data_IF_149029056912
#
_entry.id   IF_149029056912
#
_cell.length_a   1.000
_cell.length_b   1.000
_cell.length_c   1.000
_cell.angle_alpha   90.00
_cell.angle_beta   90.00
_cell.angle_gamma   90.00
#
_symmetry.space_group_name_H-M   'P 1'
#
loop_
_entity.id
_entity.type
_entity.pdbx_description
1 polymer ?
#
# COMPACT_ATOMS: atom_id res chain seq x y z
N UNK A 1 -19.18 -29.69 30.37
CA UNK A 1 -19.15 -28.93 28.91
C UNK A 1 -17.92 -27.73 29.03
N UNK A 2 -17.02 -27.81 28.46
CA UNK A 2 -15.99 -26.87 28.39
C UNK A 2 -16.57 -25.81 27.54
N UNK A 3 -17.23 -24.61 27.54
CA UNK A 3 -17.72 -23.66 26.96
C UNK A 3 -16.55 -23.15 26.31
N UNK A 4 -16.25 -22.52 24.76
CA UNK A 4 -15.22 -21.51 24.42
C UNK A 4 -15.62 -20.62 25.01
N UNK A 5 -14.98 -19.44 25.44
CA UNK A 5 -14.72 -18.54 25.83
C UNK A 5 -14.18 -17.01 25.24
N UNK A 6 -14.53 -16.01 25.17
CA UNK A 6 -14.60 -15.33 24.10
C UNK A 6 -13.71 -13.74 24.72
N UNK A 7 -12.55 -13.30 24.35
CA UNK A 7 -11.24 -12.87 24.76
C UNK A 7 -11.48 -11.48 24.05
N UNK A 8 -11.80 -10.31 24.47
CA UNK A 8 -11.71 -8.69 23.58
C UNK A 8 -10.04 -8.55 24.16
N UNK A 9 -9.04 -8.17 23.76
CA UNK A 9 -7.34 -7.10 24.16
C UNK A 9 -7.60 -6.16 23.60
N UNK A 10 -8.03 -5.35 24.32
CA UNK A 10 -7.56 -3.38 24.05
C UNK A 10 -6.29 -3.49 24.48
N UNK A 11 -5.04 -3.32 23.55
CA UNK A 11 -4.05 -3.36 22.98
C UNK A 11 -3.40 -1.69 23.10
N UNK A 12 -2.50 -1.50 23.88
CA UNK A 12 -1.75 -0.07 23.92
C UNK A 12 -0.16 -0.64 23.88
N UNK A 13 0.75 0.11 24.65
CA UNK A 13 2.30 -0.13 23.99
C UNK A 13 3.08 -0.52 25.20
N UNK A 14 2.11 -0.47 25.78
CA UNK A 14 2.85 -0.68 27.36
C UNK A 14 2.06 -1.81 28.38
N UNK A 15 0.84 -2.18 27.66
CA UNK A 15 -0.51 -3.06 28.58
C UNK A 15 -1.30 -3.56 27.57
N UNK A 16 -1.96 -4.63 27.57
CA UNK A 16 -2.82 -4.79 27.41
C UNK A 16 -4.16 -5.06 28.42
N UNK A 17 -5.21 -4.31 28.26
CA UNK A 17 -6.45 -4.54 28.68
C UNK A 17 -7.12 -5.85 28.21
N UNK A 18 -7.84 -6.82 29.11
CA UNK A 18 -8.75 -8.16 28.60
C UNK A 18 -9.85 -8.22 29.44
N UNK A 19 -10.96 -8.68 28.74
CA UNK A 19 -11.81 -8.89 28.98
C UNK A 19 -12.22 -10.67 28.24
N UNK A 20 -12.68 -12.06 29.44
CA UNK A 20 -12.92 -13.33 28.68
C UNK A 20 -14.52 -13.14 29.39
N UNK A 21 -15.23 -13.59 28.41
CA UNK A 21 -16.41 -13.65 28.54
C UNK A 21 -17.43 -15.48 28.02
N UNK A 22 -18.27 -15.62 28.61
CA UNK A 22 -18.90 -17.19 28.30
C UNK A 22 -19.48 -16.53 27.20
N UNK A 23 -20.20 -17.94 26.61
CA UNK A 23 -21.01 -17.80 25.52
C UNK A 23 -21.77 -16.99 25.66
N UNK A 24 -22.84 -16.94 27.11
CA UNK A 24 -23.98 -16.20 27.04
C UNK A 24 -23.56 -14.73 27.77
N UNK A 25 -22.19 -14.58 27.87
CA UNK A 25 -21.84 -13.15 27.84
C UNK A 25 -21.43 -12.55 29.40
N UNK A 26 -21.13 -13.51 30.35
CA UNK A 26 -20.94 -13.50 31.76
C UNK A 26 -19.52 -13.73 31.65
N UNK A 27 -18.89 -12.27 32.57
CA UNK A 27 -17.52 -12.27 32.52
C UNK A 27 -17.17 -13.03 33.51
N UNK A 28 -15.95 -13.79 32.95
CA UNK A 28 -14.98 -14.93 33.61
C UNK A 28 -14.02 -14.41 34.42
N UNK A 29 -13.03 -13.54 33.52
CA UNK A 29 -12.06 -12.91 33.74
C UNK A 29 -12.05 -12.00 33.39
N UNK A 30 -11.46 -10.65 33.25
CA UNK A 30 -11.38 -9.23 33.20
C UNK A 30 -9.68 -8.35 33.94
N UNK A 31 -8.60 -8.10 33.27
CA UNK A 31 -8.10 -7.30 33.92
C UNK A 31 -6.79 -6.63 33.06
N UNK A 32 -5.49 -6.01 33.24
CA UNK A 32 -4.63 -5.80 32.24
C UNK A 32 -3.45 -6.39 32.72
N UNK A 33 -2.49 -6.71 31.65
CA UNK A 33 -1.49 -7.32 31.38
C UNK A 33 -0.55 -6.57 31.11
N UNK A 34 0.73 -6.83 31.29
CA UNK A 34 2.29 -5.92 30.46
C UNK A 34 2.49 -6.42 29.11
N UNK A 35 2.37 -5.49 28.50
CA UNK A 35 2.82 -5.81 26.82
C UNK A 35 4.11 -6.31 26.61
N UNK A 36 4.85 -7.56 27.28
CA UNK A 36 5.74 -7.97 27.08
C UNK A 36 5.17 -9.75 27.07
N UNK A 37 6.79 -10.21 26.24
CA UNK A 37 6.00 -11.68 25.88
C UNK A 37 5.83 -12.53 27.28
N UNK A 38 7.31 -12.27 28.05
CA UNK A 38 7.04 -13.03 29.33
C UNK A 38 5.91 -13.19 30.40
N UNK A 39 5.31 -11.94 30.14
CA UNK A 39 3.97 -11.98 31.02
C UNK A 39 2.56 -12.72 29.85
N UNK A 40 2.25 -12.11 28.62
CA UNK A 40 1.51 -12.59 27.89
C UNK A 40 1.36 -14.44 27.34
N UNK A 41 3.10 -14.48 27.21
CA UNK A 41 2.80 -16.27 26.86
C UNK A 41 2.39 -17.13 28.07
N UNK A 42 2.94 -17.25 29.46
CA UNK A 42 2.11 -17.63 30.48
C UNK A 42 0.88 -17.62 31.01
N UNK A 43 0.53 -16.38 31.25
CA UNK A 43 -1.14 -15.80 30.78
C UNK A 43 -2.02 -16.74 29.91
N UNK A 44 -2.04 -16.59 28.58
CA UNK A 44 -2.76 -16.99 27.46
C UNK A 44 -2.70 -18.47 27.65
N UNK A 45 -1.28 -19.54 27.92
CA UNK A 45 -1.29 -20.78 28.63
C UNK A 45 -2.16 -21.37 29.56
N UNK A 46 -1.94 -20.32 30.52
CA UNK A 46 -2.87 -20.69 31.58
C UNK A 46 -4.46 -20.65 31.37
N UNK A 47 -4.89 -20.50 30.40
CA UNK A 47 -6.46 -20.45 30.35
C UNK A 47 -7.04 -20.99 30.28
N UNK A 48 -8.01 -21.39 31.06
CA UNK A 48 -8.82 -22.99 31.21
C UNK A 48 -9.79 -23.05 29.94
N UNK A 49 -9.46 -23.19 28.71
CA UNK A 49 -10.14 -24.01 27.82
C UNK A 49 -9.44 -23.53 26.50
N UNK A 50 -10.37 -24.13 25.36
CA UNK A 50 -10.44 -23.17 24.08
C UNK A 50 -10.70 -21.65 24.19
N UNK A 51 -9.92 -21.10 23.83
CA UNK A 51 -10.71 -19.60 24.07
C UNK A 51 -10.76 -18.63 21.77
N UNK A 52 -11.51 -18.14 21.94
CA UNK A 52 -11.70 -17.23 20.82
C UNK A 52 -11.03 -15.68 21.41
N UNK A 53 -10.09 -14.94 20.64
CA UNK A 53 -9.76 -13.68 21.13
C UNK A 53 -10.08 -12.66 19.35
N UNK A 54 -9.42 -11.50 20.27
CA UNK A 54 -9.94 -10.22 19.00
C UNK A 54 -9.27 -8.88 19.74
N UNK A 55 -8.80 -8.44 18.73
CA UNK A 55 -7.68 -7.30 18.72
C UNK A 55 -7.89 -6.34 17.79
N UNK A 56 -7.89 -4.78 18.01
CA UNK A 56 -7.93 -3.99 17.19
C UNK A 56 -6.36 -4.05 16.13
N UNK A 57 -6.49 -3.81 15.02
CA UNK A 57 -5.44 -3.62 14.57
C UNK A 57 -5.00 -2.52 14.43
N UNK A 58 -3.98 -2.25 15.89
CA UNK A 58 -2.93 -1.05 15.92
C UNK A 58 -1.43 -1.19 15.46
N UNK A 59 -0.36 0.03 15.70
CA UNK A 59 0.86 -0.21 15.53
C UNK A 59 1.37 -1.41 16.45
N UNK A 60 0.71 -1.74 17.84
CA UNK A 60 1.20 -2.76 18.67
C UNK A 60 0.82 -4.03 18.32
N UNK A 61 -0.56 -4.40 17.76
CA UNK A 61 -1.26 -5.77 17.91
C UNK A 61 -0.74 -6.82 17.22
N UNK A 62 -0.03 -6.13 16.38
CA UNK A 62 0.95 -7.84 15.48
C UNK A 62 1.72 -8.33 16.66
N UNK A 63 2.78 -7.92 17.23
CA UNK A 63 3.38 -8.78 17.63
C UNK A 63 2.92 -9.53 19.04
N UNK A 64 1.75 -8.59 19.20
CA UNK A 64 0.99 -9.66 20.43
C UNK A 64 0.10 -10.52 20.27
N UNK A 65 -0.53 -9.99 18.72
CA UNK A 65 -0.92 -11.45 17.83
C UNK A 65 -0.28 -12.61 17.52
N UNK A 66 1.11 -12.50 16.96
CA UNK A 66 1.92 -13.09 17.37
C UNK A 66 2.23 -14.30 18.25
N UNK A 67 2.46 -13.46 19.45
CA UNK A 67 2.81 -14.07 20.95
C UNK A 67 1.25 -14.76 21.25
N UNK A 68 0.31 -14.61 20.99
CA UNK A 68 -0.72 -15.01 21.60
C UNK A 68 -1.71 -15.98 20.77
N UNK A 69 -1.47 -16.31 19.60
CA UNK A 69 -1.82 -16.90 18.33
C UNK A 69 -1.45 -18.50 18.56
N UNK A 70 -0.61 -19.00 18.84
CA UNK A 70 -0.28 -20.43 19.33
C UNK A 70 -1.35 -20.80 20.57
N UNK A 71 -1.71 -20.23 21.36
CA UNK A 71 -2.48 -20.31 22.57
C UNK A 71 -4.15 -20.38 22.04
N UNK A 72 -4.32 -19.73 21.03
CA UNK A 72 -5.79 -19.38 20.29
C UNK A 72 -6.77 -20.67 19.70
N UNK A 73 -8.01 -20.84 20.03
CA UNK A 73 -8.57 -22.22 19.06
C UNK A 73 -8.64 -20.83 18.17
N UNK A 74 -8.79 -19.70 18.33
CA UNK A 74 -8.99 -18.39 16.97
C UNK A 74 -8.54 -17.09 17.50
N UNK A 75 -7.62 -16.45 16.52
CA UNK A 75 -7.56 -15.13 16.99
C UNK A 75 -7.53 -14.07 16.19
N UNK A 76 -8.77 -13.03 16.06
CA UNK A 76 -8.51 -12.38 14.79
C UNK A 76 -8.52 -10.74 15.18
N UNK A 77 -8.12 -10.36 14.16
CA UNK A 77 -7.80 -8.72 14.70
C UNK A 77 -8.98 -8.00 13.74
N UNK A 78 -9.39 -6.89 14.03
CA UNK A 78 -10.66 -6.01 13.94
C UNK A 78 -9.76 -4.98 12.96
N UNK A 79 -10.69 -4.56 12.06
CA UNK A 79 -10.66 -3.45 11.14
C UNK A 79 -10.71 -1.98 12.04
N UNK A 80 -9.82 -0.91 11.94
CA UNK A 80 -9.84 0.28 13.02
C UNK A 80 -11.18 1.00 12.68
N UNK A 81 -11.33 1.20 11.60
CA UNK A 81 -12.46 1.99 10.77
C UNK A 81 -13.69 1.43 11.02
N UNK A 82 -14.14 0.25 10.57
CA UNK A 82 -15.34 -0.62 10.87
C UNK A 82 -15.37 -0.85 12.45
N UNK A 83 -14.31 -0.95 13.24
CA UNK A 83 -14.57 -0.82 14.77
C UNK A 83 -15.00 0.60 15.18
N UNK A 84 -14.45 1.72 14.69
CA UNK A 84 -14.75 2.69 15.12
C UNK A 84 -16.30 3.19 15.11
N UNK A 85 -16.82 2.27 13.88
CA UNK A 85 -18.40 2.78 13.44
C UNK A 85 -19.30 2.08 14.45
N UNK A 86 -18.73 0.39 15.12
CA UNK A 86 -19.67 -0.18 16.30
C UNK A 86 -19.62 0.49 17.58
N UNK A 87 -18.09 1.37 17.69
CA UNK A 87 -17.96 1.22 19.28
C UNK A 87 -18.60 3.12 19.28
N UNK A 88 -19.34 3.68 18.60
CA UNK A 88 -19.54 4.82 19.35
C UNK A 88 -20.17 5.69 20.59
N UNK A 89 -19.59 5.02 21.73
CA UNK A 89 -19.96 5.13 22.97
C UNK A 89 -19.43 6.62 23.06
N UNK A 90 -20.32 7.22 24.31
CA UNK A 90 -19.71 8.56 24.76
C UNK A 90 -18.43 8.15 25.94
N UNK A 91 -18.19 7.28 27.01
CA UNK A 91 -17.45 6.83 27.68
C UNK A 91 -16.74 5.79 26.87
N UNK A 92 -15.43 6.51 27.26
CA UNK A 92 -14.24 4.93 26.32
C UNK A 92 -13.35 5.13 28.01
N UNK A 93 -13.10 3.67 28.09
CA UNK A 93 -11.95 2.94 28.74
C UNK A 93 -11.63 2.04 28.32
N UNK A 94 -10.26 1.69 28.61
CA UNK A 94 -9.53 0.70 28.20
C UNK A 94 -10.22 -0.87 28.41
N UNK A 95 -10.95 -1.08 29.63
CA UNK A 95 -11.97 -1.98 30.15
C UNK A 95 -13.15 -2.10 29.35
N UNK A 96 -13.80 -0.85 29.25
CA UNK A 96 -15.10 -0.97 28.46
C UNK A 96 -14.89 -1.38 26.82
N UNK A 97 -13.52 -1.11 26.02
CA UNK A 97 -13.11 -1.26 24.75
C UNK A 97 -12.81 -3.13 24.95
N UNK A 98 -12.46 -3.39 25.70
CA UNK A 98 -12.13 -4.80 26.16
C UNK A 98 -13.25 -5.81 26.18
N UNK A 99 -14.49 -5.19 27.19
CA UNK A 99 -15.49 -6.36 27.11
C UNK A 99 -15.90 -5.70 26.04
N UNK A 100 -16.50 -4.55 24.92
CA UNK A 100 -16.91 -4.33 23.79
C UNK A 100 -16.53 -5.43 22.51
N UNK A 101 -15.16 -5.62 22.78
CA UNK A 101 -14.17 -6.64 21.78
C UNK A 101 -14.62 -8.00 21.67
N UNK A 102 -14.77 -8.37 23.11
CA UNK A 102 -15.35 -9.42 23.46
C UNK A 102 -16.97 -9.96 23.22
N UNK A 103 -17.78 -9.08 23.38
CA UNK A 103 -19.27 -8.75 22.94
C UNK A 103 -19.20 -9.01 21.62
N UNK A 104 -18.33 -8.37 20.90
CA UNK A 104 -18.55 -8.63 19.42
C UNK A 104 -18.04 -9.45 18.88
N UNK A 105 -17.07 -10.88 19.57
CA UNK A 105 -16.12 -11.60 19.23
C UNK A 105 -17.69 -12.56 19.34
N UNK A 106 -18.51 -13.11 20.40
CA UNK A 106 -19.33 -13.57 20.97
C UNK A 106 -20.57 -13.70 19.99
N UNK A 107 -21.18 -12.44 19.77
CA UNK A 107 -21.97 -11.84 18.69
C UNK A 107 -21.88 -12.49 17.39
N UNK A 108 -20.35 -12.68 16.94
CA UNK A 108 -19.94 -12.64 15.83
C UNK A 108 -20.17 -11.51 14.54
N UNK A 109 -20.09 -10.58 15.46
CA UNK A 109 -20.38 -9.15 14.75
C UNK A 109 -18.68 -8.43 14.89
N UNK A 110 -17.74 -9.42 14.93
CA UNK A 110 -16.26 -9.14 15.18
C UNK A 110 -15.78 -8.82 13.63
N UNK A 111 -15.49 -7.25 12.79
CA UNK A 111 -15.47 -6.83 12.00
C UNK A 111 -13.96 -7.07 11.41
N UNK A 112 -13.67 -8.52 11.14
CA UNK A 112 -12.06 -8.81 10.85
C UNK A 112 -11.38 -8.01 9.65
N UNK A 113 -10.04 -8.28 9.66
CA UNK A 113 -8.82 -7.66 8.90
C UNK A 113 -7.86 -8.75 8.15
N UNK A 114 -7.56 -8.68 7.31
CA UNK A 114 -6.83 -10.15 6.97
C UNK A 114 -5.56 -10.01 7.82
N UNK A 115 -4.97 -11.04 8.44
CA UNK A 115 -3.59 -11.11 8.65
C UNK A 115 -2.82 -11.22 7.89
N UNK A 116 -1.24 -11.00 8.35
CA UNK A 116 -0.80 -11.14 7.05
C UNK A 116 0.19 -12.13 8.13
N UNK A 117 1.81 -12.85 7.76
CA UNK A 117 2.53 -13.93 8.08
C UNK A 117 3.11 -12.85 8.60
N UNK A 118 4.00 -13.60 9.56
CA UNK A 118 5.81 -12.49 10.04
C UNK A 118 5.69 -12.04 8.47
N UNK A 119 6.57 -12.89 7.73
CA UNK A 119 7.94 -12.67 6.68
C UNK A 119 7.19 -11.92 5.45
N UNK A 120 5.76 -11.89 5.55
CA UNK A 120 5.19 -10.82 4.85
C UNK A 120 4.81 -9.43 5.21
N UNK A 121 4.96 -9.71 6.23
CA UNK A 121 4.88 -8.22 7.05
C UNK A 121 6.18 -7.44 7.22
N UNK A 122 7.16 -8.45 7.38
CA UNK A 122 8.49 -7.85 7.27
C UNK A 122 8.99 -7.64 5.95
N UNK A 123 8.88 -8.01 4.94
CA UNK A 123 8.99 -7.96 3.45
C UNK A 123 8.17 -6.78 3.11
N UNK A 124 6.96 -6.27 3.61
CA UNK A 124 6.36 -5.17 3.34
C UNK A 124 6.80 -3.91 3.97
N UNK A 125 7.24 -4.11 5.33
CA UNK A 125 7.73 -3.39 6.13
C UNK A 125 8.93 -2.79 4.91
N UNK A 126 10.07 -3.43 4.36
CA UNK A 126 10.95 -3.19 3.91
C UNK A 126 11.06 -2.37 2.37
N UNK A 127 9.52 -2.39 2.27
CA UNK A 127 8.74 -2.28 1.25
C UNK A 127 8.26 -0.74 0.88
N UNK A 128 7.37 -0.58 2.30
CA UNK A 128 7.18 0.84 2.77
C UNK A 128 8.34 1.41 3.13
N UNK A 129 9.25 1.08 3.74
CA UNK A 129 10.79 2.12 4.18
C UNK A 129 11.44 2.12 2.74
N UNK A 130 11.47 1.72 1.75
CA UNK A 130 11.70 2.20 0.16
C UNK A 130 10.93 3.31 -0.32
N UNK A 131 9.13 3.00 0.06
CA UNK A 131 8.57 4.55 -0.60
C UNK A 131 9.27 5.64 0.16
N UNK A 132 9.31 5.91 1.64
CA UNK A 132 9.49 6.55 2.80
C UNK A 132 11.21 7.15 1.98
N UNK A 133 12.07 6.45 1.91
CA UNK A 133 13.35 6.67 1.17
C UNK A 133 13.08 7.30 -0.27
N UNK A 134 12.87 7.33 -0.87
CA UNK A 134 12.21 7.83 -2.27
C UNK A 134 11.56 8.80 -2.02
N UNK A 135 10.64 9.41 -1.16
CA UNK A 135 10.20 10.46 -0.46
C UNK A 135 11.10 11.66 -0.12
N UNK A 136 12.41 11.18 0.40
CA UNK A 136 12.86 11.70 0.97
C UNK A 136 14.33 12.19 0.13
N UNK A 137 14.40 11.30 -0.75
CA UNK A 137 15.46 11.44 -1.72
C UNK A 137 14.62 12.59 -3.04
N UNK A 138 13.45 12.81 -3.24
CA UNK A 138 12.34 13.65 -3.99
C UNK A 138 12.52 15.09 -3.06
N UNK A 139 12.80 14.77 -1.97
CA UNK A 139 12.55 16.25 -0.90
C UNK A 139 13.91 16.95 -0.68
N UNK A 140 15.11 16.62 -0.96
CA UNK A 140 16.36 16.67 -0.98
C UNK A 140 16.64 17.62 -2.72
N UNK A 141 15.85 16.36 -3.81
CA UNK A 141 15.75 17.49 -4.67
C UNK A 141 15.29 18.60 -5.05
N UNK A 142 14.04 19.10 -4.17
CA UNK A 142 13.13 20.13 -4.63
C UNK A 142 14.01 21.05 -2.98
N UNK A 143 15.07 20.69 -2.47
CA UNK A 143 15.20 21.43 -1.55
C UNK A 143 16.55 22.15 -2.23
N UNK A 144 17.33 21.26 -3.22
CA UNK A 144 18.76 21.94 -3.92
C UNK A 144 17.71 22.83 -5.28
N UNK A 145 16.69 22.71 -5.45
CA UNK A 145 16.15 23.59 -6.41
C UNK A 145 15.32 24.70 -5.95
N UNK A 146 15.25 25.10 -4.39
CA UNK A 146 14.82 25.97 -3.77
C UNK A 146 15.69 26.84 -3.43
N UNK A 147 17.08 26.06 -3.25
CA UNK A 147 18.29 27.38 -2.65
C UNK A 147 18.60 27.74 -3.95
N UNK A 148 18.18 27.09 -5.08
CA UNK A 148 19.21 27.97 -6.11
C UNK A 148 18.18 28.85 -6.85
N UNK A 149 16.83 28.84 -7.10
CA UNK A 149 15.60 29.69 -6.81
C UNK A 149 15.93 30.81 -6.06
N UNK A 150 16.42 30.61 -4.64
CA UNK A 150 16.41 31.84 -3.17
C UNK A 150 17.39 32.77 -3.96
N UNK A 151 18.58 32.20 -4.37
CA UNK A 151 20.01 32.96 -4.63
C UNK A 151 19.88 33.17 -6.36
N UNK A 152 19.00 33.18 -7.05
CA UNK A 152 18.73 34.20 -8.48
C UNK A 152 19.66 32.85 -9.10
N UNK A 153 20.30 31.65 -9.02
CA UNK A 153 21.49 30.94 -9.67
C UNK A 153 20.64 30.52 -11.10
N UNK A 154 21.00 30.46 -12.14
CA UNK A 154 20.55 29.75 -13.16
C UNK A 154 20.37 28.05 -13.22
N UNK A 155 19.53 27.30 -13.16
CA UNK A 155 19.94 25.89 -13.57
C UNK A 155 18.61 25.43 -14.32
N UNK A 156 18.87 23.81 -14.44
CA UNK A 156 17.71 22.63 -15.02
C UNK A 156 17.92 22.11 -14.17
N UNK A 157 16.50 22.28 -13.19
CA UNK A 157 16.09 21.11 -11.74
C UNK A 157 15.51 19.70 -12.64
N UNK A 158 15.75 19.06 -13.96
CA UNK A 158 16.13 18.07 -14.31
C UNK A 158 16.65 17.21 -14.44
N UNK A 159 18.40 18.41 -14.66
CA UNK A 159 19.37 17.78 -14.71
C UNK A 159 20.07 17.67 -13.20
N UNK A 160 19.79 18.40 -12.38
CA UNK A 160 20.29 18.38 -10.56
C UNK A 160 20.62 16.99 -10.26
N UNK A 161 20.20 15.98 -10.68
CA UNK A 161 19.85 14.27 -11.04
C UNK A 161 21.46 14.08 -11.28
N UNK A 162 22.08 14.99 -11.94
CA UNK A 162 22.98 13.92 -12.85
C UNK A 162 24.40 15.08 -12.41
N UNK A 163 25.62 14.00 -11.83
CA UNK A 163 26.66 13.99 -11.35
C UNK A 163 27.59 14.70 -12.09
N UNK A 164 27.45 15.00 -13.49
CA UNK A 164 28.39 15.55 -14.15
C UNK A 164 27.65 17.61 -13.98
N UNK A 165 26.66 17.16 -14.22
CA UNK A 165 25.68 18.50 -14.39
C UNK A 165 25.96 19.29 -13.23
N UNK A 166 25.53 18.96 -12.03
CA UNK A 166 25.88 19.22 -10.53
C UNK A 166 27.18 19.80 -10.68
N UNK A 167 28.59 19.05 -10.78
CA UNK A 167 29.55 19.71 -10.08
C UNK A 167 30.08 20.62 -11.68
N UNK A 168 29.53 20.79 -12.82
CA UNK A 168 30.25 21.83 -13.38
C UNK A 168 28.84 23.32 -13.04
N UNK A 169 27.35 22.42 -12.79
CA UNK A 169 26.98 23.91 -11.90
C UNK A 169 27.32 24.72 -10.62
N UNK A 170 28.14 24.07 -10.20
CA UNK A 170 28.90 24.40 -8.99
C UNK A 170 29.86 25.36 -9.03
N UNK A 171 30.63 25.25 -10.27
CA UNK A 171 31.89 25.83 -11.12
C UNK A 171 31.42 27.17 -11.41
N UNK A 172 29.87 27.45 -12.25
CA UNK A 172 29.55 28.33 -12.77
C UNK A 172 28.77 29.42 -10.89
N UNK A 173 28.48 28.89 -10.15
CA UNK A 173 27.89 29.72 -9.44
C UNK A 173 29.10 30.60 -8.63
N UNK A 174 29.48 31.57 -9.00
CA UNK A 174 30.71 32.86 -8.52
C UNK A 174 29.60 33.85 -7.46
N UNK A 175 28.60 34.10 -7.77
CA UNK A 175 27.47 35.29 -6.85
C UNK A 175 26.87 34.20 -5.77
N UNK A 176 27.18 33.24 -5.62
CA UNK A 176 26.32 32.26 -4.92
C UNK A 176 27.21 31.98 -3.42
N UNK A 177 26.87 32.11 -2.15
CA UNK A 177 27.20 32.21 -1.17
C UNK A 177 28.13 30.85 -0.79
N UNK A 178 28.77 30.24 0.01
CA UNK A 178 29.79 29.03 0.01
C UNK A 178 28.74 28.56 0.59
N UNK A 179 28.30 28.88 1.52
CA UNK A 179 27.11 28.28 2.61
C UNK A 179 26.22 27.81 1.44
N UNK A 180 25.27 28.46 0.47
CA UNK A 180 24.74 27.91 -0.27
C UNK A 180 25.12 26.43 -0.79
N UNK A 181 26.29 26.74 -1.06
CA UNK A 181 27.50 25.70 -1.95
C UNK A 181 27.40 24.39 -0.79
N UNK A 182 27.49 24.62 0.41
CA UNK A 182 27.97 23.74 0.75
C UNK A 182 26.40 23.42 1.14
N UNK A 183 25.75 23.90 1.31
CA UNK A 183 23.94 23.11 1.87
C UNK A 183 24.02 22.07 0.71
N UNK A 184 23.92 22.70 -0.41
CA UNK A 184 23.94 21.60 -2.04
C UNK A 184 24.71 20.77 -2.15
N UNK A 185 25.64 20.65 -1.70
CA UNK A 185 26.80 19.43 -1.68
C UNK A 185 25.79 18.26 -0.69
N UNK A 186 25.70 18.88 0.58
CA UNK A 186 24.93 18.12 1.78
C UNK A 186 23.64 17.15 0.98
N UNK A 187 22.99 18.42 0.37
CA UNK A 187 21.53 17.94 -0.04
C UNK A 187 21.99 16.80 -0.86
N UNK A 188 22.76 16.46 -1.83
CA UNK A 188 23.48 15.86 -2.72
C UNK A 188 23.94 14.42 -2.77
N UNK A 189 24.36 14.66 -1.36
CA UNK A 189 25.39 13.73 -0.53
C UNK A 189 24.26 12.63 0.03
N UNK A 190 23.30 13.18 0.76
CA UNK A 190 22.09 12.83 1.47
C UNK A 190 21.08 12.07 0.01
N UNK A 191 20.63 12.77 -0.86
CA UNK A 191 20.73 12.32 -2.20
C UNK A 191 20.92 10.91 -2.72
N UNK A 192 22.25 10.91 -2.76
CA UNK A 192 22.89 9.71 -2.67
C UNK A 192 22.69 8.49 -2.20
N UNK A 193 22.83 8.91 -0.77
CA UNK A 193 22.53 7.44 0.23
C UNK A 193 21.40 7.00 -0.55
N UNK A 194 20.23 7.63 -0.08
CA UNK A 194 19.10 7.39 -0.17
C UNK A 194 18.99 6.49 -1.54
N UNK A 195 19.23 6.89 -2.63
CA UNK A 195 19.26 5.97 -3.82
C UNK A 195 19.81 4.70 -3.59
N UNK A 196 21.39 4.86 -2.79
CA UNK A 196 21.87 3.64 -2.49
C UNK A 196 21.27 2.71 -1.72
N UNK A 197 20.74 3.07 -1.09
CA UNK A 197 19.88 2.75 -0.32
C UNK A 197 18.71 2.20 -0.04
N UNK A 198 17.59 2.74 -1.41
CA UNK A 198 16.84 2.34 -2.30
C UNK A 198 16.90 0.86 -3.05
N UNK A 199 17.98 0.96 -4.05
CA UNK A 199 18.68 0.15 -4.49
C UNK A 199 18.95 -1.33 -3.75
N UNK A 200 19.42 -1.22 -2.48
CA UNK A 200 19.67 -2.28 -1.95
C UNK A 200 18.61 -3.05 -0.69
N UNK A 201 17.40 -2.04 -1.08
CA UNK A 201 16.10 -2.75 -0.62
C UNK A 201 15.26 -3.47 -1.78
N UNK A 202 15.24 -2.69 -2.61
CA UNK A 202 14.69 -3.54 -3.98
C UNK A 202 15.55 -4.54 -4.23
N UNK A 203 16.81 -4.53 -4.54
CA UNK A 203 17.70 -5.87 -4.23
C UNK A 203 17.09 -7.27 -3.29
N UNK A 204 16.93 -6.99 -2.13
CA UNK A 204 16.44 -7.55 -0.84
C UNK A 204 15.10 -7.99 -1.24
N UNK A 205 14.27 -7.09 -1.40
CA UNK A 205 12.89 -7.64 -1.87
C UNK A 205 13.26 -8.55 -3.10
N UNK A 206 13.51 -8.16 -4.38
CA UNK A 206 14.01 -9.08 -5.74
C UNK A 206 14.44 -10.65 -5.06
N UNK A 207 15.02 -10.97 -4.39
CA UNK A 207 15.58 -11.82 -3.71
C UNK A 207 14.48 -12.86 -2.72
N UNK A 208 13.40 -12.45 -2.31
CA UNK A 208 13.04 -13.17 -1.34
C UNK A 208 12.30 -14.11 -2.07
N UNK A 209 12.82 -15.87 -1.38
CA UNK A 209 11.73 -16.87 -1.94
C UNK A 209 10.76 -16.83 -2.10
N UNK A 210 10.25 -16.06 -1.51
CA UNK A 210 8.71 -15.87 -1.23
C UNK A 210 8.09 -15.10 -2.24
N UNK A 211 8.34 -14.14 -2.61
CA UNK A 211 8.18 -13.35 -4.29
C UNK A 211 8.78 -13.68 -5.58
N UNK A 212 9.96 -14.49 -5.48
CA UNK A 212 10.02 -14.48 -6.65
C UNK A 212 9.94 -15.07 -7.69
N UNK A 213 9.02 -15.64 -7.66
CA UNK A 213 7.87 -16.50 -9.02
C UNK A 213 7.01 -15.67 -9.13
N UNK A 214 6.43 -15.15 -8.18
CA UNK A 214 4.95 -14.34 -8.31
C UNK A 214 5.54 -12.77 -8.90
N UNK A 215 6.66 -12.42 -8.92
CA UNK A 215 6.90 -10.97 -8.87
C UNK A 215 7.58 -10.91 -10.68
N UNK A 216 8.48 -12.27 -10.82
CA UNK A 216 8.21 -12.95 -12.23
C UNK A 216 7.53 -12.67 -13.18
N UNK A 217 6.22 -13.49 -12.47
CA UNK A 217 4.73 -13.82 -13.29
C UNK A 217 4.28 -12.39 -13.46
N UNK A 218 3.96 -11.22 -12.56
CA UNK A 218 3.50 -10.06 -13.00
C UNK A 218 4.59 -9.67 -13.87
N UNK A 219 5.60 -9.60 -13.78
CA UNK A 219 6.11 -8.55 -14.72
C UNK A 219 6.01 -8.78 -16.11
N UNK A 220 5.37 -10.21 -16.31
CA UNK A 220 4.73 -10.64 -17.88
C UNK A 220 3.97 -9.39 -18.65
N UNK A 221 3.60 -8.59 -17.19
CA UNK A 221 2.28 -7.82 -18.05
C UNK A 221 3.28 -6.43 -18.67
N UNK A 222 2.82 -6.19 -20.02
CA UNK A 222 3.70 -4.77 -20.40
C UNK A 222 3.18 -3.86 -19.41
N UNK A 223 4.57 -3.14 -19.74
CA UNK A 223 4.12 -1.65 -18.37
C UNK A 223 4.06 -2.08 -16.93
N UNK A 224 4.07 -3.62 -16.42
CA UNK A 224 4.38 -3.79 -15.08
C UNK A 224 5.94 -3.71 -14.93
N UNK A 225 6.44 -3.41 -14.08
CA UNK A 225 8.02 -2.94 -13.64
C UNK A 225 8.18 -3.89 -12.43
N UNK A 226 9.09 -4.17 -11.57
CA UNK A 226 9.43 -4.75 -10.47
C UNK A 226 8.94 -4.24 -9.40
N UNK A 227 9.01 -2.91 -9.63
CA UNK A 227 8.01 -2.03 -8.10
C UNK A 227 7.09 -2.28 -8.02
N UNK A 228 6.25 -2.13 -9.52
CA UNK A 228 4.94 -2.02 -9.49
C UNK A 228 4.47 -3.56 -9.07
N UNK A 229 4.94 -4.81 -9.61
CA UNK A 229 4.97 -5.86 -9.02
C UNK A 229 5.18 -6.73 -7.65
N UNK A 230 6.01 -5.88 -7.13
CA UNK A 230 6.21 -6.27 -5.41
C UNK A 230 5.51 -4.99 -4.60
N UNK A 231 5.08 -4.14 -5.19
CA UNK A 231 3.47 -3.62 -4.32
C UNK A 231 2.61 -3.65 -4.27
N UNK A 232 2.13 -4.65 -5.78
CA UNK A 232 0.93 -6.10 -5.90
C UNK A 232 0.91 -7.25 -4.86
N UNK A 233 1.94 -7.61 -5.05
CA UNK A 233 2.26 -9.03 -4.08
C UNK A 233 2.46 -8.56 -2.55
N UNK A 234 3.09 -7.59 -2.39
CA UNK A 234 3.28 -7.43 -1.12
C UNK A 234 1.81 -7.28 0.05
N UNK A 235 1.25 -5.22 -0.81
CA UNK A 235 0.32 -4.94 -0.10
C UNK A 235 -1.19 -5.94 -0.63
N UNK A 236 -1.36 -6.85 -1.26
CA UNK A 236 -2.73 -7.67 -1.88
C UNK A 236 -2.36 -8.75 -0.72
N UNK A 237 -0.92 -9.65 -0.84
CA UNK A 237 -0.84 -11.06 -0.15
C UNK A 237 -1.32 -12.14 -0.99
N UNK A 238 -2.90 -12.17 -0.76
CA UNK A 238 -3.48 -13.21 -1.21
C UNK A 238 -4.48 -12.81 -1.95
N UNK A 239 -4.55 -12.80 -3.36
CA UNK A 239 -5.26 -12.47 -4.34
C UNK A 239 -6.93 -12.95 -4.39
N UNK A 240 -7.02 -14.03 -3.69
CA UNK A 240 -8.49 -14.78 -3.60
C UNK A 240 -9.28 -14.23 -2.48
N UNK A 241 -8.85 -13.61 -1.44
CA UNK A 241 -9.48 -12.77 -1.09
C UNK A 241 -10.70 -11.46 -1.07
N UNK A 242 -10.58 -11.33 -2.87
CA UNK A 242 -11.02 -10.51 -3.61
C UNK A 242 -12.24 -11.47 -4.39
N UNK A 243 -13.25 -11.06 -4.02
CA UNK A 243 -14.60 -12.09 -4.65
C UNK A 243 -14.90 -11.48 -6.27
N UNK A 244 -14.35 -10.16 -6.61
CA UNK A 244 -14.44 -9.42 -7.65
C UNK A 244 -13.54 -8.60 -8.26
N UNK A 245 -12.72 -8.22 -9.96
CA UNK A 245 -11.95 -7.40 -9.91
C UNK A 245 -12.50 -5.89 -9.15
N UNK A 246 -14.21 -5.83 -9.25
CA UNK A 246 -14.45 -4.33 -8.52
C UNK A 246 -14.10 -4.44 -6.91
N UNK A 247 -13.90 -5.34 -6.01
CA UNK A 247 -13.71 -5.50 -5.11
C UNK A 247 -12.02 -4.95 -4.83
N UNK A 248 -10.81 -5.59 -5.64
CA UNK A 248 -9.64 -5.23 -5.65
C UNK A 248 -9.55 -4.12 -6.12
N UNK A 249 -9.64 -3.03 -6.98
CA UNK A 249 -9.87 -1.94 -7.73
C UNK A 249 -10.82 -1.06 -6.27
N UNK A 250 -11.58 -1.24 -5.89
CA UNK A 250 -12.28 -0.55 -4.60
C UNK A 250 -10.68 -0.04 -3.41
N UNK A 251 -10.53 -1.69 -3.71
CA UNK A 251 -9.03 -2.11 -2.10
C UNK A 251 -8.21 -1.36 -2.95
N UNK A 252 -7.59 -1.17 -3.97
CA UNK A 252 -6.46 -0.49 -4.48
C UNK A 252 -6.93 1.42 -4.57
N UNK A 253 -8.15 1.55 -4.13
CA UNK A 253 -8.67 2.82 -4.15
C UNK A 253 -8.73 3.84 -5.66
N UNK A 254 -9.24 3.06 -6.81
CA UNK A 254 -9.29 3.37 -7.92
C UNK A 254 -10.96 3.72 -8.27
N UNK A 255 -11.76 3.81 -7.26
CA UNK A 255 -13.25 3.85 -7.15
C UNK A 255 -13.59 5.48 -6.67
N UNK A 256 -14.72 6.15 -6.87
CA UNK A 256 -14.97 7.33 -6.57
C UNK A 256 -15.56 6.98 -5.50
N UNK A 257 -15.64 7.85 -4.58
CA UNK A 257 -16.31 7.82 -3.38
C UNK A 257 -18.23 8.26 -3.75
N UNK A 258 -19.09 6.95 -3.64
CA UNK A 258 -20.30 7.71 -3.85
C UNK A 258 -21.34 8.46 -2.64
N UNK A 259 -22.30 9.63 -3.18
CA UNK A 259 -22.69 9.82 -2.12
C UNK A 259 -24.18 9.61 -2.71
N UNK A 260 -25.23 9.05 -2.30
CA UNK A 260 -26.70 8.96 -2.63
C UNK A 260 -27.27 9.16 -1.49
N UNK A 261 -28.13 10.04 -1.74
CA UNK A 261 -29.38 10.68 -0.54
C UNK A 261 -30.62 11.23 -1.47
N UNK A 262 -31.49 10.19 -1.30
CA UNK A 262 -32.86 10.18 -2.24
C UNK A 262 -32.48 10.05 -3.75
N UNK A 263 -33.02 10.42 -4.78
CA UNK A 263 -32.56 10.65 -6.21
C UNK A 263 -31.68 11.37 -7.16
N UNK A 264 -30.85 11.76 -5.92
CA UNK A 264 -29.41 12.30 -6.33
C UNK A 264 -28.37 11.61 -5.71
N UNK A 265 -27.91 11.33 -6.85
CA UNK A 265 -26.42 10.72 -7.34
C UNK A 265 -25.24 11.62 -7.57
N UNK A 266 -24.25 12.07 -6.52
CA UNK A 266 -23.61 13.19 -6.69
C UNK A 266 -22.05 12.28 -6.75
N UNK A 267 -21.29 12.20 -8.11
CA UNK A 267 -20.45 11.71 -7.81
C UNK A 267 -19.50 12.55 -7.53
N UNK A 268 -18.28 11.83 -6.26
CA UNK A 268 -17.09 12.55 -5.19
C UNK A 268 -15.82 12.39 -5.64
N UNK A 269 -14.82 12.80 -5.82
CA UNK A 269 -13.20 12.47 -5.70
C UNK A 269 -12.94 11.04 -5.44
N UNK A 270 -12.11 10.43 -5.63
CA UNK A 270 -11.61 9.17 -5.01
C UNK A 270 -11.76 9.26 -4.13
N UNK A 271 -12.31 7.68 -3.27
CA UNK A 271 -12.48 7.34 -1.82
C UNK A 271 -10.79 7.38 -1.34
N UNK A 272 -10.89 8.18 -0.24
CA UNK A 272 -9.58 8.11 1.08
C UNK A 272 -9.56 6.63 1.53
N UNK A 273 -10.59 5.96 2.23
CA UNK A 273 -10.34 4.47 2.19
C UNK A 273 -9.87 3.71 1.14
N UNK A 274 -8.70 3.75 1.27
CA UNK A 274 -7.95 2.92 0.55
C UNK A 274 -6.66 2.48 0.73
N UNK A 275 -5.87 2.03 -0.44
CA UNK A 275 -4.62 1.38 0.01
C UNK A 275 -3.75 2.62 -0.87
N UNK A 276 -3.24 3.42 -0.25
CA UNK A 276 -2.52 4.64 -0.62
C UNK A 276 -0.93 4.05 -1.35
N UNK A 277 -0.65 2.81 -1.04
CA UNK A 277 0.83 2.90 -1.51
C UNK A 277 0.42 1.59 -2.94
N UNK A 278 -0.82 0.51 -3.02
CA UNK A 278 -1.51 0.76 -4.06
C UNK A 278 -1.74 1.74 -5.24
N UNK A 279 -2.81 2.55 -4.91
CA UNK A 279 -2.91 3.78 -5.45
C UNK A 279 -2.01 4.69 -5.50
N UNK A 280 -1.37 4.73 -5.38
CA UNK A 280 0.19 5.53 -5.51
C UNK A 280 0.68 5.34 -7.22
N UNK A 281 1.37 3.36 -6.87
CA UNK A 281 2.12 2.90 -7.23
C UNK A 281 1.37 2.55 -8.86
N UNK A 282 0.09 2.21 -8.66
CA UNK A 282 -0.79 1.89 -10.24
C UNK A 282 -1.29 3.10 -10.94
N UNK A 283 -1.22 4.18 -10.13
CA UNK A 283 -1.51 5.65 -10.94
C UNK A 283 -0.07 5.76 -11.65
N UNK A 284 0.65 5.78 -11.40
CA UNK A 284 1.95 5.70 -12.18
C UNK A 284 2.20 5.29 -13.16
N UNK A 285 2.04 3.41 -12.56
CA UNK A 285 2.28 2.39 -13.65
C UNK A 285 1.70 2.94 -15.01
N UNK A 286 0.19 3.40 -14.82
CA UNK A 286 -0.75 3.91 -15.64
C UNK A 286 -0.63 4.78 -16.33
N UNK A 287 -0.11 5.83 -16.07
CA UNK A 287 0.84 6.54 -17.18
C UNK A 287 1.74 6.13 -18.47
N UNK A 288 2.55 4.95 -17.86
CA UNK A 288 3.74 5.05 -18.35
C UNK A 288 3.44 3.43 -19.31
N UNK A 289 2.22 2.47 -19.37
CA UNK A 289 1.67 1.11 -19.63
C UNK A 289 1.28 1.10 -20.59
N UNK A 290 0.54 2.50 -21.53
CA UNK A 290 -0.16 2.66 -22.46
C UNK A 290 1.52 2.61 -23.88
N UNK A 291 2.40 2.69 -23.59
CA UNK A 291 3.72 2.84 -24.03
C UNK A 291 4.32 1.85 -24.47
N UNK A 292 3.91 0.35 -23.91
CA UNK A 292 4.23 -0.83 -24.26
C UNK A 292 3.10 -1.79 -23.97
N UNK A 293 2.01 -1.43 -24.13
CA UNK A 293 0.83 -2.19 -24.18
C UNK A 293 -0.17 -1.87 -24.92
N UNK A 294 -0.25 -2.45 -26.10
CA UNK A 294 -1.46 -2.07 -26.91
C UNK A 294 -2.94 -2.07 -26.31
N UNK A 295 -3.24 -2.70 -26.25
CA UNK A 295 -3.96 -2.98 -25.02
C UNK A 295 -4.94 -1.71 -24.28
N UNK A 296 -4.01 -1.25 -23.30
CA UNK A 296 -3.60 -0.08 -22.62
C UNK A 296 -4.15 1.12 -23.16
N UNK A 297 -2.87 1.49 -24.37
CA UNK A 297 -2.91 2.20 -25.20
C UNK A 297 -4.57 2.57 -25.70
N UNK A 298 -5.40 1.13 -26.15
CA UNK A 298 -6.42 1.35 -26.97
C UNK A 298 -7.29 1.71 -25.94
N UNK A 299 -7.39 1.49 -24.84
CA UNK A 299 -8.11 2.03 -23.38
C UNK A 299 -8.12 3.69 -23.45
N UNK A 300 -7.18 4.04 -23.41
CA UNK A 300 -6.50 5.17 -23.04
C UNK A 300 -6.77 6.25 -23.86
N UNK A 301 -6.84 5.83 -25.27
CA UNK A 301 -6.96 6.72 -26.31
C UNK A 301 -8.82 6.94 -26.39
N UNK A 302 -9.50 6.13 -26.48
CA UNK A 302 -10.93 5.84 -25.92
C UNK A 302 -11.38 6.63 -24.91
N UNK A 303 -10.63 6.69 -23.62
CA UNK A 303 -11.15 7.38 -22.53
C UNK A 303 -10.74 8.92 -22.68
N UNK A 304 -9.81 9.43 -23.49
CA UNK A 304 -9.20 10.55 -23.45
C UNK A 304 -9.84 11.42 -24.82
N UNK A 305 -10.58 10.85 -25.73
CA UNK A 305 -11.67 11.25 -26.26
C UNK A 305 -13.13 11.70 -26.20
N UNK A 306 -13.30 10.77 -24.55
CA UNK A 306 -14.60 10.88 -23.91
C UNK A 306 -14.32 12.15 -22.50
N UNK A 307 -13.14 12.40 -22.28
CA UNK A 307 -12.67 13.40 -21.09
C UNK A 307 -11.18 13.80 -21.22
N UNK A 308 -10.68 13.73 -19.96
CA UNK A 308 -9.32 14.76 -19.65
C UNK A 308 -8.65 13.23 -19.81
N UNK A 309 -7.23 13.48 -19.65
CA UNK A 309 -6.06 13.10 -19.48
C UNK A 309 -5.88 11.81 -17.90
N UNK A 310 -6.69 12.76 -16.72
CA UNK A 310 -6.72 12.00 -15.80
C UNK A 310 -7.70 10.82 -15.60
N UNK A 311 -8.99 10.96 -16.50
CA UNK A 311 -9.81 10.03 -16.48
C UNK A 311 -9.40 9.09 -17.14
N UNK A 312 -8.67 9.00 -17.97
CA UNK A 312 -7.93 7.75 -19.06
C UNK A 312 -6.87 7.10 -18.52
N UNK A 313 -5.82 7.97 -17.59
CA UNK A 313 -5.20 7.58 -16.77
C UNK A 313 -5.83 6.23 -15.39
N UNK A 314 -6.79 6.94 -15.34
CA UNK A 314 -7.41 6.12 -14.21
C UNK A 314 -8.17 4.59 -14.72
N UNK A 315 -8.69 5.11 -15.69
CA UNK A 315 -9.28 3.31 -16.30
C UNK A 315 -7.76 2.83 -17.25
N UNK A 316 -7.02 3.47 -17.33
CA UNK A 316 -6.06 2.40 -17.45
C UNK A 316 -5.44 1.91 -16.15
N UNK A 317 -5.08 2.42 -15.35
CA UNK A 317 -5.25 2.22 -13.86
C UNK A 317 -5.87 0.59 -13.00
N UNK A 318 -7.51 0.72 -13.60
CA UNK A 318 -8.04 -0.26 -13.67
C UNK A 318 -7.91 -1.41 -14.20
N UNK A 319 -7.58 -1.45 -15.52
CA UNK A 319 -7.57 -2.52 -16.58
C UNK A 319 -5.86 -2.93 -15.89
N UNK A 320 -4.98 -2.03 -15.80
CA UNK A 320 -4.02 -3.06 -14.57
C UNK A 320 -4.13 -3.67 -13.74
N UNK A 321 -5.36 -3.60 -12.63
CA UNK A 321 -5.65 -4.13 -11.73
C UNK A 321 -6.26 -5.24 -11.97
N UNK A 322 -7.14 -5.03 -13.04
CA UNK A 322 -8.02 -6.59 -13.64
C UNK A 322 -6.27 -7.47 -13.68
N UNK A 323 -5.81 -7.68 -14.90
CA UNK A 323 -4.47 -8.10 -15.15
C UNK A 323 -3.59 -8.76 -14.32
N UNK A 324 -3.29 -7.64 -13.19
CA UNK A 324 -2.64 -8.31 -12.08
C UNK A 324 -3.24 -9.21 -11.23
N UNK A 325 -4.29 -9.21 -11.30
CA UNK A 325 -5.11 -9.94 -10.53
C UNK A 325 -5.76 -11.51 -11.12
N UNK A 326 -5.23 -11.29 -12.17
CA UNK A 326 -5.59 -12.37 -12.96
C UNK A 326 -4.32 -12.95 -13.21
N UNK A 327 -3.69 -12.54 -13.29
CA UNK A 327 -1.98 -13.46 -13.44
C UNK A 327 -1.82 -13.70 -12.20
N UNK A 328 -2.26 -12.55 -10.90
CA UNK A 328 -1.83 -13.58 -9.78
C UNK A 328 -2.61 -14.82 -8.97
N UNK A 329 -3.81 -14.80 -9.53
CA UNK A 329 -5.37 -15.41 -9.80
C UNK A 329 -4.75 -17.03 -9.97
N UNK A 330 -3.97 -16.60 -11.38
CA UNK A 330 -4.05 -18.06 -12.13
C UNK A 330 -2.69 -18.48 -12.09
N UNK A 331 -1.82 -18.26 -11.17
CA UNK A 331 -0.27 -18.49 -11.32
C UNK A 331 0.39 -18.30 -12.59
N UNK A 332 -0.17 -17.80 -13.57
CA UNK A 332 0.31 -17.84 -14.94
C UNK A 332 0.88 -17.18 -15.41
N UNK A 333 1.60 -16.72 -16.58
CA UNK A 333 2.26 -15.60 -17.32
C UNK A 333 1.26 -14.86 -17.99
N UNK A 334 1.17 -13.51 -18.15
CA UNK A 334 0.16 -12.86 -18.78
C UNK A 334 0.17 -13.30 -19.96
N UNK A 335 -1.00 -13.57 -20.51
CA UNK A 335 -1.02 -13.90 -22.26
C UNK A 335 -2.64 -13.11 -22.45
N UNK A 336 -2.03 -12.04 -23.33
CA UNK A 336 -3.14 -10.98 -24.02
C UNK A 336 -4.22 -11.72 -24.77
N UNK A 337 -5.44 -11.48 -24.33
CA UNK A 337 -6.32 -12.33 -25.41
C UNK A 337 -6.00 -11.46 -26.75
N UNK A 338 -6.20 -12.55 -27.76
CA UNK A 338 -5.82 -12.01 -29.37
C UNK A 338 -7.58 -11.29 -29.65
N UNK A 339 -7.56 -9.99 -29.10
CA UNK A 339 -8.82 -9.15 -29.86
C UNK A 339 -8.69 -8.76 -31.19
N UNK A 340 -9.56 -10.36 -31.81
CA UNK A 340 -9.89 -9.58 -33.63
C UNK A 340 -10.33 -7.72 -33.77
N UNK A 341 -9.94 -7.05 -33.27
CA UNK A 341 -10.12 -5.91 -33.24
C UNK A 341 -9.33 -5.37 -33.74
N UNK A 342 -8.60 -5.10 -34.86
CA UNK A 342 -7.63 -4.12 -35.51
C UNK A 342 -7.19 -3.47 -34.97
N UNK A 343 -5.76 -2.93 -34.23
CA UNK A 343 -5.37 -1.56 -34.33
C UNK A 343 -6.31 -1.02 -35.10
N UNK A 344 -6.84 -0.03 -35.23
CA UNK A 344 -7.04 1.19 -35.92
C UNK A 344 -6.07 1.97 -36.03
N UNK A 345 -5.22 2.35 -36.73
CA UNK A 345 -4.18 2.83 -37.32
C UNK A 345 -4.04 4.37 -36.27
N UNK A 346 -3.28 4.33 -35.70
CA UNK A 346 -3.61 5.53 -34.88
C UNK A 346 -1.96 6.01 -35.79
N UNK A 347 -2.43 7.46 -36.25
CA UNK A 347 -1.32 8.17 -37.29
C UNK A 347 -0.50 8.77 -36.03
N UNK A 348 0.55 8.64 -37.21
CA UNK A 348 1.81 9.40 -36.22
C UNK A 348 1.51 10.84 -35.66
N UNK A 349 0.92 11.37 -36.18
CA UNK A 349 0.38 13.24 -35.88
C UNK A 349 -0.35 12.60 -34.23
N UNK A 350 -1.58 11.68 -34.17
CA UNK A 350 -2.23 11.35 -32.61
C UNK A 350 -1.34 11.12 -31.99
N UNK A 351 -0.35 10.33 -31.60
CA UNK A 351 1.14 9.66 -31.18
C UNK A 351 1.47 10.80 -30.44
N UNK A 352 1.62 11.84 -31.30
CA UNK A 352 3.14 13.36 -31.17
C UNK A 352 1.99 14.10 -30.16
N UNK A 353 0.55 14.38 -30.96
CA UNK A 353 -0.08 15.04 -30.04
C UNK A 353 -0.34 14.30 -27.94
N UNK A 354 -0.29 13.26 -28.12
CA UNK A 354 -0.64 12.46 -27.00
C UNK A 354 0.72 12.97 -26.15
N UNK A 355 1.61 13.05 -26.60
CA UNK A 355 3.29 13.42 -26.33
C UNK A 355 3.44 12.04 -25.68
N UNK A 356 3.38 10.74 -26.86
CA UNK A 356 3.91 9.76 -27.04
C UNK A 356 5.58 9.36 -27.37
N UNK A 357 6.09 9.09 -27.04
CA UNK A 357 7.60 9.06 -27.89
C UNK A 357 7.31 8.13 -28.82
N UNK A 358 7.65 8.33 -30.61
CA UNK A 358 7.06 7.49 -31.51
C UNK A 358 8.26 6.10 -31.31
N UNK A 359 7.97 5.06 -30.73
CA UNK A 359 9.10 3.76 -30.98
C UNK A 359 9.57 3.68 -32.22
N UNK A 360 11.01 3.51 -32.09
CA UNK A 360 12.14 3.39 -33.31
C UNK A 360 11.86 2.15 -33.36
N UNK A 361 12.15 1.40 -34.86
CA UNK A 361 11.58 0.37 -35.29
C UNK A 361 13.26 -0.41 -34.88
N UNK A 362 13.41 -1.45 -34.35
CA UNK A 362 14.59 -2.20 -33.75
C UNK A 362 14.50 -2.53 -35.66
N UNK A 363 16.16 -2.65 -35.62
CA UNK A 363 16.98 -3.33 -37.14
C UNK A 363 17.70 -4.19 -35.94
#
# INVERSE_FOLDING_TARGET
MTGSYYIGFDVHKKSVSFCAKTASGEIVQEGRLAARREVLRPWAAAQPGPWRGGMEATLFSAWIYDTLKPYAQQLEMGHPARMKAISAGKKKSDRLDARTLADLLRCNLFPTCYVLSPEMRDLRRLLRYRHLIVGESVRMHNKMAGLLMETGAPFVKEKLHGKKYFTQLLQTLEEVPESVKDLLRMSRGAREMFEATQKRLVKRLLAAPALQGRVERLCTIAGVGPITALTWALEIVDPYRFASIAHAVSYCGLTTAFRSSADQVQRAPLSKQRNVWLQTTLIEAAKLAPRWNAQLAAVYARELQRGHRNRATLQVARKLVAYLLAVDKSGQPFQARNSTVCPAELSSKEIEKAGLPVALPST
#
